data_IF_693726479392
#
_entry.id   IF_693726479392
#
_cell.length_a   1.000
_cell.length_b   1.000
_cell.length_c   1.000
_cell.angle_alpha   90.00
_cell.angle_beta   90.00
_cell.angle_gamma   90.00
#
_symmetry.space_group_name_H-M   'P 1'
#
loop_
_entity.id
_entity.type
_entity.pdbx_description
1 polymer ?
#
# COMPACT_ATOMS: atom_id res chain seq x y z
N UNK A 1 -2.91 52.62 -25.19
CA UNK A 1 -3.13 52.32 -26.40
C UNK A 1 -4.61 52.35 -26.92
N UNK A 2 -5.04 52.79 -28.34
CA UNK A 2 -6.32 53.42 -28.71
C UNK A 2 -6.69 51.67 -28.88
N UNK A 3 -8.07 51.62 -29.04
CA UNK A 3 -8.55 50.39 -29.53
C UNK A 3 -9.09 50.81 -31.05
N UNK A 4 -8.41 49.94 -31.91
CA UNK A 4 -9.38 50.10 -33.14
C UNK A 4 -10.67 49.88 -33.59
N UNK A 5 -11.52 50.01 -33.77
CA UNK A 5 -13.16 50.28 -34.00
C UNK A 5 -12.46 49.11 -35.53
N UNK A 6 -12.85 48.18 -35.97
CA UNK A 6 -13.52 47.77 -37.64
C UNK A 6 -14.50 47.91 -37.69
N UNK A 7 -14.91 49.23 -39.00
CA UNK A 7 -16.66 49.41 -39.22
C UNK A 7 -16.21 48.05 -40.24
N UNK A 8 -18.11 47.83 -39.97
CA UNK A 8 -18.17 46.66 -40.91
C UNK A 8 -18.85 47.12 -42.51
N UNK A 9 -18.52 46.57 -43.37
CA UNK A 9 -19.16 47.44 -44.69
C UNK A 9 -20.79 47.27 -44.32
N UNK A 10 -21.57 48.24 -44.16
CA UNK A 10 -22.90 48.77 -44.49
C UNK A 10 -23.46 48.15 -45.86
N UNK A 11 -23.86 46.90 -45.99
CA UNK A 11 -24.90 46.91 -47.63
C UNK A 11 -25.88 47.82 -47.61
N UNK A 12 -25.36 49.11 -48.54
CA UNK A 12 -26.85 49.41 -49.13
C UNK A 12 -27.33 48.91 -50.31
N UNK A 13 -28.09 49.02 -49.68
CA UNK A 13 -29.51 48.20 -50.69
C UNK A 13 -29.62 48.93 -52.44
N UNK A 14 -28.85 49.02 -53.24
CA UNK A 14 -29.08 49.66 -54.46
C UNK A 14 -29.91 48.17 -55.28
N UNK A 15 -31.14 48.58 -55.12
CA UNK A 15 -31.93 48.12 -55.95
C UNK A 15 -33.94 48.95 -55.28
N UNK A 16 -33.74 49.99 -55.98
CA UNK A 16 -34.63 50.88 -55.57
C UNK A 16 -35.59 51.07 -57.13
N UNK A 17 -36.27 50.56 -57.20
CA UNK A 17 -37.17 50.37 -58.75
C UNK A 17 -38.41 51.44 -58.49
N UNK A 18 -38.68 52.80 -59.18
CA UNK A 18 -39.09 53.66 -58.96
C UNK A 18 -41.20 53.88 -59.56
N UNK A 19 -41.30 52.31 -59.51
CA UNK A 19 -42.58 52.21 -59.08
C UNK A 19 -43.06 51.38 -57.75
N UNK A 20 -42.18 51.40 -57.11
CA UNK A 20 -42.66 50.84 -55.66
C UNK A 20 -42.85 52.17 -54.38
N UNK A 21 -43.70 52.96 -54.07
CA UNK A 21 -44.14 54.05 -53.75
C UNK A 21 -43.88 54.26 -52.27
N UNK A 22 -43.59 52.94 -51.37
CA UNK A 22 -43.52 53.14 -50.00
C UNK A 22 -42.20 51.42 -49.77
N UNK A 23 -41.04 51.88 -49.47
CA UNK A 23 -39.98 50.88 -49.31
C UNK A 23 -40.44 49.34 -48.29
N UNK A 24 -40.60 48.57 -48.75
CA UNK A 24 -40.63 47.32 -47.72
C UNK A 24 -39.88 47.03 -46.41
N UNK A 25 -40.55 46.66 -45.14
CA UNK A 25 -39.60 45.97 -44.44
C UNK A 25 -40.17 44.61 -43.85
N UNK A 26 -39.58 43.68 -44.55
CA UNK A 26 -39.88 42.19 -43.95
C UNK A 26 -40.11 41.97 -43.19
N UNK A 27 -41.05 41.72 -42.32
CA UNK A 27 -41.52 41.59 -40.86
C UNK A 27 -41.68 39.96 -40.50
N UNK A 28 -41.55 39.45 -41.84
CA UNK A 28 -41.42 37.70 -42.03
C UNK A 28 -40.37 37.23 -41.77
N UNK A 29 -39.34 38.46 -42.15
CA UNK A 29 -37.46 37.36 -42.50
C UNK A 29 -37.38 37.48 -40.64
N UNK A 30 -37.87 38.40 -40.13
CA UNK A 30 -37.57 39.25 -38.47
C UNK A 30 -38.25 38.09 -37.61
N UNK A 31 -39.45 37.74 -38.00
CA UNK A 31 -40.06 36.14 -37.69
C UNK A 31 -39.23 35.16 -37.36
N UNK A 32 -38.40 34.53 -37.91
CA UNK A 32 -37.81 33.74 -38.96
C UNK A 32 -36.68 33.32 -37.96
N UNK A 33 -35.74 34.63 -37.84
CA UNK A 33 -34.59 35.06 -37.15
C UNK A 33 -34.94 34.45 -35.57
N UNK A 34 -35.90 35.03 -35.39
CA UNK A 34 -36.35 35.21 -33.93
C UNK A 34 -36.62 33.36 -33.81
N UNK A 35 -37.29 32.53 -34.26
CA UNK A 35 -37.33 31.23 -34.38
C UNK A 35 -36.35 30.22 -34.44
N UNK A 36 -35.56 30.58 -35.24
CA UNK A 36 -33.96 30.02 -34.99
C UNK A 36 -32.97 30.65 -33.96
N UNK A 37 -33.51 31.64 -33.07
CA UNK A 37 -32.85 32.16 -31.84
C UNK A 37 -33.43 31.25 -31.48
N UNK A 38 -34.38 31.05 -30.88
CA UNK A 38 -35.21 29.81 -29.92
C UNK A 38 -34.67 28.92 -30.10
N UNK A 39 -35.04 28.61 -31.15
CA UNK A 39 -33.86 26.46 -31.49
C UNK A 39 -32.50 26.69 -30.94
N UNK A 40 -31.97 28.01 -31.02
CA UNK A 40 -30.50 27.64 -31.17
C UNK A 40 -30.28 27.42 -29.21
N UNK A 41 -31.12 28.61 -28.70
CA UNK A 41 -31.29 28.17 -27.11
C UNK A 41 -31.79 27.21 -26.48
N UNK A 42 -32.93 26.80 -26.89
CA UNK A 42 -33.35 25.10 -26.54
C UNK A 42 -32.21 24.07 -26.81
N UNK A 43 -31.60 24.15 -27.73
CA UNK A 43 -30.17 23.32 -28.19
C UNK A 43 -29.20 23.46 -26.72
N UNK A 44 -28.63 25.07 -26.61
CA UNK A 44 -28.13 25.46 -25.37
C UNK A 44 -28.60 24.47 -24.11
N UNK A 45 -29.68 24.68 -23.88
CA UNK A 45 -30.32 24.22 -22.85
C UNK A 45 -30.06 22.78 -21.98
N UNK A 46 -30.29 22.01 -23.88
CA UNK A 46 -30.39 20.64 -24.31
C UNK A 46 -28.99 19.91 -23.43
N UNK A 47 -27.88 20.64 -24.07
CA UNK A 47 -26.40 20.47 -24.09
C UNK A 47 -26.28 20.25 -22.32
N UNK A 48 -26.73 21.14 -21.99
CA UNK A 48 -26.71 21.60 -20.46
C UNK A 48 -27.37 20.37 -19.49
N UNK A 49 -28.36 20.09 -20.04
CA UNK A 49 -29.36 19.26 -19.34
C UNK A 49 -28.49 18.25 -19.46
N UNK A 50 -27.62 17.73 -20.83
CA UNK A 50 -26.76 16.13 -20.96
C UNK A 50 -26.00 16.44 -19.91
N UNK A 51 -25.28 17.61 -20.08
CA UNK A 51 -24.03 17.74 -19.29
C UNK A 51 -23.97 16.91 -18.00
N UNK A 52 -24.76 17.77 -16.88
CA UNK A 52 -25.35 17.27 -15.98
C UNK A 52 -25.98 16.56 -15.22
N UNK A 53 -26.79 15.63 -16.23
CA UNK A 53 -27.28 14.02 -16.37
C UNK A 53 -26.10 12.88 -16.50
N UNK A 54 -25.02 13.34 -17.32
CA UNK A 54 -23.91 12.75 -17.66
C UNK A 54 -23.24 12.83 -16.46
N UNK A 55 -23.23 13.83 -15.58
CA UNK A 55 -22.41 13.94 -14.41
C UNK A 55 -23.27 13.06 -13.28
N UNK A 56 -24.09 13.13 -13.01
CA UNK A 56 -25.48 12.88 -12.41
C UNK A 56 -24.78 11.19 -12.18
N UNK A 57 -24.69 10.46 -13.59
CA UNK A 57 -24.55 9.19 -13.91
C UNK A 57 -23.09 8.64 -13.52
N UNK A 58 -22.36 9.63 -13.35
CA UNK A 58 -21.07 9.74 -13.12
C UNK A 58 -20.61 9.29 -11.50
N UNK A 59 -21.84 10.31 -10.98
CA UNK A 59 -21.74 10.03 -9.04
C UNK A 59 -22.26 9.06 -8.83
N UNK A 60 -23.17 8.53 -9.82
CA UNK A 60 -24.13 6.94 -8.96
C UNK A 60 -23.16 5.86 -9.60
N UNK A 61 -21.98 6.10 -10.41
CA UNK A 61 -21.23 5.06 -10.83
C UNK A 61 -20.36 4.96 -9.70
N UNK A 62 -19.64 6.20 -9.01
CA UNK A 62 -18.52 6.07 -8.39
C UNK A 62 -19.26 5.38 -6.93
N UNK A 63 -20.64 5.63 -6.50
CA UNK A 63 -21.08 4.85 -5.49
C UNK A 63 -21.40 3.50 -5.78
N UNK A 64 -21.20 2.74 -6.78
CA UNK A 64 -21.21 1.20 -7.03
C UNK A 64 -19.80 1.03 -7.06
N UNK A 65 -18.90 1.91 -7.40
CA UNK A 65 -17.44 1.40 -7.47
C UNK A 65 -16.93 1.48 -5.47
N UNK A 66 -17.13 2.52 -5.39
CA UNK A 66 -16.78 2.78 -3.86
C UNK A 66 -17.56 1.42 -2.94
N UNK A 67 -18.53 1.05 -3.32
CA UNK A 67 -19.51 -0.52 -3.21
C UNK A 67 -18.77 -1.62 -2.89
N UNK A 68 -17.62 -1.67 -3.94
CA UNK A 68 -16.84 -2.83 -4.60
C UNK A 68 -15.44 -2.41 -3.49
N UNK A 69 -14.74 -1.33 -3.39
CA UNK A 69 -13.76 -0.99 -2.55
C UNK A 69 -14.03 -1.42 -1.56
N UNK A 70 -15.01 -1.30 -0.75
CA UNK A 70 -15.65 -1.18 0.67
C UNK A 70 -15.45 -3.26 0.54
N UNK A 71 -15.86 -3.92 0.12
CA UNK A 71 -15.96 -5.11 -0.43
C UNK A 71 -14.65 -5.87 0.39
N UNK A 72 -13.58 -5.29 -0.17
CA UNK A 72 -12.24 -5.49 0.43
C UNK A 72 -11.84 -5.33 1.59
N UNK A 73 -12.67 -4.68 2.44
CA UNK A 73 -12.29 -4.23 3.72
C UNK A 73 -13.62 -4.52 4.43
N UNK A 74 -14.72 -5.15 4.17
CA UNK A 74 -16.00 -5.65 4.69
C UNK A 74 -15.71 -6.82 5.93
N UNK A 75 -15.18 -7.64 5.55
CA UNK A 75 -14.77 -8.63 6.83
C UNK A 75 -13.96 -8.19 7.68
N UNK A 76 -14.02 -8.45 9.00
CA UNK A 76 -12.60 -8.59 9.74
C UNK A 76 -11.42 -9.17 9.21
N UNK A 77 -10.38 -8.81 9.74
CA UNK A 77 -9.07 -9.01 9.96
C UNK A 77 -9.16 -11.01 9.72
N UNK A 78 -8.47 -11.07 8.93
CA UNK A 78 -8.36 -12.98 9.25
C UNK A 78 -6.78 -12.76 10.31
N UNK A 79 -6.99 -14.39 10.70
CA UNK A 79 -6.11 -14.20 12.23
C UNK A 79 -5.83 -13.15 12.81
N UNK A 80 -7.43 -11.96 12.79
CA UNK A 80 -7.17 -10.74 13.78
C UNK A 80 -7.30 -10.73 15.17
N UNK A 81 -7.20 -11.73 15.84
CA UNK A 81 -6.80 -12.24 17.19
C UNK A 81 -4.70 -11.98 17.30
N UNK A 82 -4.36 -11.75 16.42
CA UNK A 82 -3.05 -11.03 16.35
C UNK A 82 -2.75 -10.12 16.87
N UNK A 83 -3.99 -9.14 16.57
CA UNK A 83 -3.67 -7.72 16.35
C UNK A 83 -4.81 -7.38 17.68
N UNK A 84 -4.11 -6.14 18.28
CA UNK A 84 -5.36 -5.64 19.07
C UNK A 84 -6.37 -5.16 18.95
N UNK A 85 -7.78 -5.11 19.75
CA UNK A 85 -8.80 -4.73 19.15
C UNK A 85 -9.56 -3.60 20.46
N UNK A 86 -8.64 -3.01 20.61
CA UNK A 86 -8.78 -1.77 21.07
C UNK A 86 -8.71 -0.41 19.99
N UNK A 87 -9.10 0.58 20.26
CA UNK A 87 -9.01 1.74 19.09
C UNK A 87 -7.56 2.43 19.13
N UNK A 88 -6.79 2.76 18.27
CA UNK A 88 -5.73 2.93 18.13
C UNK A 88 -4.57 1.64 17.39
N UNK A 89 -5.36 1.05 17.66
CA UNK A 89 -4.36 -0.39 17.00
C UNK A 89 -4.91 -0.04 15.15
N UNK A 90 -4.30 -1.73 14.63
CA UNK A 90 -4.76 -2.02 13.54
C UNK A 90 -5.84 -2.40 12.32
N UNK A 91 -6.50 -3.06 13.72
CA UNK A 91 -8.01 -3.33 14.11
C UNK A 91 -9.01 -2.27 13.75
N UNK A 92 -8.63 -1.24 14.46
CA UNK A 92 -9.21 0.06 14.31
C UNK A 92 -8.71 0.41 13.56
N UNK A 93 -7.69 0.58 12.85
CA UNK A 93 -7.36 1.15 11.47
C UNK A 93 -7.86 1.09 9.81
N UNK A 94 -8.38 -0.59 10.20
CA UNK A 94 -9.61 -1.39 9.03
C UNK A 94 -10.26 -1.44 9.90
N UNK A 95 -11.61 -0.74 10.42
CA UNK A 95 -12.34 -0.41 10.87
C UNK A 95 -13.02 1.19 10.72
N UNK A 96 -12.00 2.12 10.95
CA UNK A 96 -12.11 3.46 9.98
C UNK A 96 -11.77 3.38 8.60
N UNK A 97 -11.40 3.13 7.95
CA UNK A 97 -11.20 2.71 6.27
C UNK A 97 -12.07 2.39 5.98
N UNK A 98 -12.79 1.06 6.61
CA UNK A 98 -14.35 0.59 6.24
C UNK A 98 -15.17 1.82 6.25
N UNK A 99 -15.53 2.26 7.53
CA UNK A 99 -16.61 3.45 8.01
C UNK A 99 -16.06 4.76 7.16
N UNK A 100 -15.15 5.46 6.33
CA UNK A 100 -14.69 5.93 5.47
C UNK A 100 -14.63 5.90 4.16
N UNK A 101 -14.79 4.63 3.91
CA UNK A 101 -15.37 4.26 2.22
C UNK A 101 -17.07 4.15 2.17
N UNK A 102 -17.42 3.76 3.48
CA UNK A 102 -18.92 3.52 3.76
C UNK A 102 -19.66 5.38 3.42
N UNK A 103 -18.76 6.07 3.96
CA UNK A 103 -18.96 7.30 3.73
C UNK A 103 -18.43 8.12 2.46
N UNK A 104 -17.56 7.43 1.62
CA UNK A 104 -17.88 8.27 0.20
C UNK A 104 -18.42 7.18 -0.49
N UNK A 105 -18.86 5.87 -0.37
CA UNK A 105 -20.01 5.56 -1.41
C UNK A 105 -21.31 6.64 -1.17
N UNK A 106 -21.82 6.60 0.47
CA UNK A 106 -22.77 7.66 0.82
C UNK A 106 -22.83 9.24 0.30
N UNK A 107 -21.51 9.90 0.00
CA UNK A 107 -21.40 10.95 -0.46
C UNK A 107 -21.86 11.00 -1.82
N UNK A 108 -21.17 10.44 -2.78
CA UNK A 108 -21.42 10.23 -4.02
C UNK A 108 -23.03 9.66 -4.12
N UNK A 109 -23.45 9.07 -3.20
CA UNK A 109 -25.20 8.84 -3.72
C UNK A 109 -25.95 10.17 -3.67
N UNK A 110 -25.22 10.88 -2.59
CA UNK A 110 -26.19 12.24 -2.20
C UNK A 110 -26.18 12.61 -2.85
N UNK A 111 -24.64 13.33 -3.40
CA UNK A 111 -24.22 14.35 -5.21
C UNK A 111 -25.14 13.94 -6.26
N UNK A 112 -25.30 12.86 -6.22
CA UNK A 112 -26.09 11.82 -7.80
C UNK A 112 -27.90 12.45 -7.14
N UNK A 113 -28.38 12.52 -6.12
CA UNK A 113 -29.85 13.01 -5.77
C UNK A 113 -29.78 14.46 -5.67
N UNK A 114 -28.82 15.18 -5.10
CA UNK A 114 -29.21 16.75 -5.14
C UNK A 114 -28.78 17.16 -6.54
N UNK A 115 -28.07 16.85 -7.94
CA UNK A 115 -27.81 16.71 -8.81
C UNK A 115 -29.35 16.31 -9.74
N UNK A 116 -29.86 15.50 -9.72
CA UNK A 116 -31.14 14.88 -9.96
C UNK A 116 -32.19 15.62 -9.88
N UNK A 117 -32.46 15.48 -8.37
CA UNK A 117 -33.44 16.17 -7.51
C UNK A 117 -33.43 18.08 -7.79
N UNK A 118 -32.54 18.01 -7.90
CA UNK A 118 -32.13 19.68 -7.63
C UNK A 118 -31.97 20.83 -8.73
N UNK A 119 -31.45 20.55 -9.43
CA UNK A 119 -30.42 21.00 -10.74
C UNK A 119 -31.11 20.95 -11.74
N UNK A 120 -31.48 19.31 -12.20
CA UNK A 120 -31.82 19.19 -13.39
C UNK A 120 -33.06 19.53 -13.55
N UNK A 121 -34.06 19.39 -12.87
CA UNK A 121 -35.23 20.37 -12.76
C UNK A 121 -35.26 22.12 -13.01
N UNK A 122 -34.57 22.53 -12.78
CA UNK A 122 -34.33 24.09 -13.20
C UNK A 122 -34.31 24.23 -14.64
N UNK A 123 -33.37 23.53 -15.34
CA UNK A 123 -33.00 23.47 -16.55
C UNK A 123 -34.03 22.97 -17.29
N UNK A 124 -35.02 21.37 -16.94
CA UNK A 124 -36.15 21.30 -17.55
C UNK A 124 -37.49 21.87 -17.66
N UNK A 125 -36.97 23.16 -16.15
CA UNK A 125 -38.44 23.86 -16.52
C UNK A 125 -37.87 24.95 -17.50
N UNK A 126 -36.96 25.52 -17.39
CA UNK A 126 -36.53 26.48 -18.23
C UNK A 126 -36.70 26.01 -20.43
N UNK A 127 -36.27 24.56 -20.30
CA UNK A 127 -36.65 23.86 -21.49
C UNK A 127 -37.84 23.95 -22.06
N UNK A 128 -38.88 23.79 -21.05
CA UNK A 128 -40.32 24.22 -21.23
C UNK A 128 -40.83 25.45 -21.58
N UNK A 129 -40.95 26.60 -20.20
CA UNK A 129 -40.20 27.70 -21.00
C UNK A 129 -40.15 28.17 -22.02
N UNK A 130 -38.58 27.85 -23.04
CA UNK A 130 -37.80 28.19 -24.29
C UNK A 130 -39.47 27.36 -25.11
N UNK A 131 -39.16 25.94 -24.87
CA UNK A 131 -40.35 25.67 -26.13
C UNK A 131 -42.13 26.59 -25.98
N UNK A 132 -42.51 27.00 -24.76
CA UNK A 132 -43.62 27.76 -24.71
C UNK A 132 -43.51 29.21 -25.32
N UNK A 133 -42.26 29.89 -25.44
CA UNK A 133 -42.19 31.16 -25.57
C UNK A 133 -42.07 30.92 -27.54
N UNK A 134 -41.73 29.84 -27.65
CA UNK A 134 -41.62 29.42 -29.22
C UNK A 134 -42.76 29.48 -29.91
N UNK A 135 -44.02 28.38 -29.49
CA UNK A 135 -45.30 28.56 -29.76
C UNK A 135 -45.82 30.16 -29.72
N UNK A 136 -45.57 30.76 -28.67
CA UNK A 136 -46.29 31.98 -28.45
C UNK A 136 -45.88 32.51 -29.91
N UNK A 137 -44.74 32.73 -30.36
CA UNK A 137 -44.21 33.75 -31.34
C UNK A 137 -44.89 32.95 -32.43
N UNK A 138 -45.01 31.64 -32.89
CA UNK A 138 -45.29 31.24 -33.93
C UNK A 138 -47.01 31.32 -33.91
N UNK A 139 -47.47 31.67 -32.80
CA UNK A 139 -49.19 31.78 -32.87
C UNK A 139 -49.29 33.38 -32.61
N UNK A 140 -48.17 34.38 -32.65
CA UNK A 140 -48.47 35.65 -32.48
C UNK A 140 -48.18 36.46 -33.91
N UNK A 141 -47.42 35.81 -34.28
CA UNK A 141 -46.74 36.51 -35.74
C UNK A 141 -47.87 36.21 -37.34
N UNK A 142 -47.20 37.23 -38.04
CA UNK A 142 -48.36 37.28 -39.19
C UNK A 142 -49.70 37.51 -39.15
N UNK A 143 -49.88 38.02 -37.82
CA UNK A 143 -51.69 38.80 -37.82
C UNK A 143 -50.76 39.93 -38.46
N UNK A 144 -50.22 40.79 -38.07
CA UNK A 144 -50.22 41.95 -38.30
C UNK A 144 -49.41 42.30 -40.03
N UNK A 145 -48.32 41.53 -40.48
CA UNK A 145 -48.12 41.29 -41.85
C UNK A 145 -49.23 40.74 -42.87
N UNK A 146 -50.16 40.42 -42.53
CA UNK A 146 -51.42 40.08 -43.19
C UNK A 146 -52.29 41.21 -43.38
N UNK A 147 -52.33 41.73 -42.10
CA UNK A 147 -52.92 43.32 -42.15
C UNK A 147 -52.52 44.03 -43.23
N UNK A 148 -51.33 44.32 -43.33
CA UNK A 148 -50.29 45.44 -44.40
C UNK A 148 -51.08 44.72 -45.44
N UNK A 149 -50.17 43.19 -45.90
CA UNK A 149 -50.57 42.51 -46.74
C UNK A 149 -51.37 43.39 -47.96
N UNK A 150 -52.74 42.86 -46.57
CA UNK A 150 -54.06 43.78 -47.61
C UNK A 150 -54.45 44.63 -47.70
N UNK A 151 -53.55 45.74 -46.62
CA UNK A 151 -53.71 47.03 -47.06
C UNK A 151 -53.17 47.53 -48.26
N UNK A 152 -51.48 47.00 -48.45
CA UNK A 152 -50.92 47.27 -49.96
C UNK A 152 -51.64 46.80 -50.95
N UNK A 153 -52.00 45.63 -51.16
CA UNK A 153 -53.46 44.83 -52.13
C UNK A 153 -54.31 46.16 -52.07
N UNK A 154 -54.62 46.87 -51.21
CA UNK A 154 -56.14 47.54 -51.69
C UNK A 154 -55.13 49.41 -51.73
N UNK A 155 -54.22 49.64 -51.77
CA UNK A 155 -53.86 50.86 -52.04
C UNK A 155 -53.28 50.95 -53.70
N UNK A 156 -52.59 49.94 -53.94
CA UNK A 156 -51.69 49.27 -55.22
C UNK A 156 -52.66 49.21 -56.33
N UNK A 157 -53.65 48.40 -55.89
CA UNK A 157 -55.06 48.26 -57.33
C UNK A 157 -55.50 49.57 -57.41
N UNK A 158 -55.41 50.69 -56.66
CA UNK A 158 -56.25 52.08 -56.86
C UNK A 158 -55.57 52.77 -57.32
N UNK A 159 -54.06 52.60 -56.94
CA UNK A 159 -52.16 53.75 -57.36
C UNK A 159 -53.13 53.21 -58.79
N UNK A 160 -52.75 51.61 -59.79
CA UNK A 160 -53.49 51.20 -60.89
C UNK A 160 -54.36 51.78 -61.47
N UNK A 161 -55.85 51.86 -60.64
CA UNK A 161 -56.68 52.59 -61.58
C UNK A 161 -56.92 54.20 -61.39
N UNK A 162 -55.91 54.90 -60.56
CA UNK A 162 -55.43 56.26 -60.93
C UNK A 162 -54.63 56.39 -62.42
N UNK A 163 -53.94 55.58 -62.25
CA UNK A 163 -52.76 55.54 -63.30
C UNK A 163 -53.98 55.31 -64.63
N UNK A 164 -54.66 54.36 -65.00
CA UNK A 164 -55.53 54.25 -66.09
C UNK A 164 -56.47 55.19 -66.14
N UNK A 165 -56.77 55.90 -65.63
CA UNK A 165 -58.04 56.95 -65.93
C UNK A 165 -57.59 58.40 -65.50
N UNK A 166 -55.97 58.66 -65.19
CA UNK A 166 -55.00 59.83 -65.74
C UNK A 166 -54.49 59.54 -66.83
N UNK A 167 -54.09 58.49 -67.24
CA UNK A 167 -53.46 58.08 -69.13
C UNK A 167 -54.76 58.43 -70.00
N UNK A 168 -56.14 58.06 -69.37
CA UNK A 168 -56.88 58.06 -70.75
C UNK A 168 -57.56 59.37 -70.56
N UNK A 169 -57.36 60.44 -69.41
CA UNK A 169 -58.02 61.62 -69.82
C UNK A 169 -58.08 62.35 -70.63
N UNK A 170 -56.54 62.31 -71.11
CA UNK A 170 -55.88 63.54 -72.78
C UNK A 170 -56.86 62.89 -73.98
N UNK A 171 -57.08 61.68 -73.88
CA UNK A 171 -57.17 61.12 -74.80
C UNK A 171 -59.20 60.55 -75.42
N UNK A 172 -59.19 60.92 -74.60
CA UNK A 172 -60.77 60.34 -73.91
C UNK A 172 -61.68 62.19 -74.38
N UNK A 173 -60.92 63.01 -74.17
CA UNK A 173 -61.11 64.53 -74.05
C UNK A 173 -61.89 64.55 -72.92
N UNK A 174 -61.72 64.13 -71.82
CA UNK A 174 -62.46 64.39 -70.24
C UNK A 174 -63.52 63.64 -70.26
N UNK A 175 -64.11 63.04 -71.45
CA UNK A 175 -65.20 62.03 -70.96
C UNK A 175 -65.42 60.80 -70.46
N UNK A 176 -64.99 61.08 -68.93
CA UNK A 176 -64.89 60.10 -67.92
C UNK A 176 -66.20 60.18 -67.28
N UNK A 177 -66.82 58.96 -66.31
CA UNK A 177 -67.80 58.79 -64.89
C UNK A 177 -67.72 59.64 -63.90
N UNK A 178 -68.49 60.20 -63.23
CA UNK A 178 -68.01 60.45 -61.85
C UNK A 178 -67.52 60.08 -61.21
N UNK A 179 -67.44 58.85 -61.09
CA UNK A 179 -66.85 57.94 -59.90
C UNK A 179 -65.26 57.70 -60.86
N UNK A 180 -64.93 57.97 -62.09
CA UNK A 180 -63.82 57.24 -62.52
C UNK A 180 -62.96 58.95 -62.67
N UNK A 181 -63.73 59.87 -62.08
CA UNK A 181 -62.76 61.15 -62.09
C UNK A 181 -61.26 61.11 -61.44
N UNK A 182 -60.35 61.40 -61.97
CA UNK A 182 -59.23 61.52 -61.25
C UNK A 182 -58.62 61.95 -59.77
N UNK A 183 -59.35 62.96 -60.16
CA UNK A 183 -58.80 63.94 -58.81
C UNK A 183 -59.90 63.23 -57.37
N UNK A 184 -61.07 62.53 -57.17
CA UNK A 184 -62.16 61.56 -56.74
C UNK A 184 -60.99 60.33 -56.74
N UNK A 185 -60.78 59.64 -57.55
CA UNK A 185 -59.53 58.53 -57.69
C UNK A 185 -58.51 58.85 -56.91
N UNK A 186 -57.69 60.26 -56.22
CA UNK A 186 -56.71 60.68 -56.07
C UNK A 186 -56.65 60.63 -54.64
N UNK A 187 -58.25 61.40 -54.40
CA UNK A 187 -58.52 61.47 -52.85
C UNK A 187 -58.64 59.64 -52.34
N UNK A 188 -59.07 59.07 -53.56
CA UNK A 188 -59.41 57.51 -53.40
C UNK A 188 -58.03 56.59 -52.50
N UNK A 189 -57.07 56.91 -53.21
CA UNK A 189 -55.52 56.67 -52.98
C UNK A 189 -54.93 57.23 -51.87
N UNK A 190 -55.36 58.98 -51.41
CA UNK A 190 -54.66 59.45 -50.17
C UNK A 190 -55.47 58.76 -49.01
N UNK A 191 -56.30 58.16 -49.01
CA UNK A 191 -57.45 57.26 -47.60
C UNK A 191 -56.82 56.27 -47.36
N UNK A 192 -56.32 54.83 -48.87
CA UNK A 192 -56.04 53.95 -48.50
C UNK A 192 -54.42 53.87 -48.29
N UNK A 193 -53.41 54.68 -48.86
CA UNK A 193 -52.28 55.38 -48.50
C UNK A 193 -51.78 55.38 -47.00
N UNK A 194 -52.72 56.11 -46.58
CA UNK A 194 -53.10 56.86 -45.06
C UNK A 194 -53.46 55.59 -43.99
N UNK A 195 -54.10 54.84 -44.51
CA UNK A 195 -54.89 53.54 -44.06
C UNK A 195 -53.26 52.60 -43.99
N UNK A 196 -52.80 52.09 -45.04
CA UNK A 196 -51.82 51.17 -45.28
C UNK A 196 -50.63 51.74 -44.13
N UNK A 197 -50.21 52.90 -43.89
CA UNK A 197 -49.07 53.78 -43.31
C UNK A 197 -49.50 53.25 -41.71
N UNK A 198 -51.20 53.74 -41.18
CA UNK A 198 -51.43 53.06 -39.88
C UNK A 198 -51.49 51.53 -39.85
N UNK A 199 -51.61 50.82 -40.76
CA UNK A 199 -51.23 49.23 -40.47
C UNK A 199 -50.32 48.81 -40.20
N UNK A 200 -48.80 49.09 -41.17
CA UNK A 200 -47.32 49.25 -41.36
C UNK A 200 -46.65 49.56 -40.23
N UNK A 201 -47.15 50.87 -39.56
CA UNK A 201 -46.65 51.46 -37.83
C UNK A 201 -47.17 50.44 -36.76
N UNK A 202 -48.42 50.30 -36.91
CA UNK A 202 -49.11 48.96 -35.91
C UNK A 202 -47.90 47.79 -36.16
N UNK A 203 -48.09 47.48 -37.04
CA UNK A 203 -47.37 46.15 -36.88
C UNK A 203 -45.65 46.03 -36.89
N UNK A 204 -45.09 47.48 -37.05
CA UNK A 204 -43.78 47.85 -36.93
C UNK A 204 -43.93 48.03 -34.86
N UNK A 205 -45.20 48.85 -34.34
CA UNK A 205 -45.10 48.74 -33.04
C UNK A 205 -45.11 47.39 -32.32
N UNK A 206 -45.76 46.26 -32.99
CA UNK A 206 -46.39 44.86 -32.31
C UNK A 206 -44.65 44.17 -32.67
N UNK A 207 -43.92 44.55 -33.46
CA UNK A 207 -42.71 43.37 -33.58
C UNK A 207 -41.91 44.31 -32.51
N UNK A 208 -41.85 45.53 -32.08
CA UNK A 208 -40.87 46.50 -31.80
C UNK A 208 -41.16 45.78 -30.04
N UNK A 209 -42.52 45.07 -29.82
CA UNK A 209 -42.68 44.76 -28.38
C UNK A 209 -42.32 43.73 -28.83
N UNK A 210 -42.38 42.80 -29.50
CA UNK A 210 -42.07 41.23 -29.77
C UNK A 210 -40.59 40.98 -29.21
N UNK A 211 -39.60 42.26 -29.86
CA UNK A 211 -38.13 42.07 -29.52
C UNK A 211 -37.65 42.65 -28.16
N UNK A 212 -38.60 43.55 -28.15
CA UNK A 212 -38.33 44.13 -26.38
C UNK A 212 -38.51 42.82 -25.10
N UNK A 213 -39.89 41.91 -25.33
CA UNK A 213 -40.04 40.88 -24.85
C UNK A 213 -38.99 40.03 -24.89
N UNK A 214 -38.76 39.14 -25.96
CA UNK A 214 -37.02 38.43 -26.60
C UNK A 214 -35.65 39.05 -26.06
N UNK A 215 -35.68 40.29 -25.66
CA UNK A 215 -34.40 40.83 -24.60
C UNK A 215 -34.20 40.36 -23.12
N UNK A 216 -35.59 40.40 -22.56
CA UNK A 216 -35.96 39.88 -21.44
C UNK A 216 -36.12 38.59 -21.05
N UNK A 217 -36.59 37.75 -22.04
CA UNK A 217 -36.31 36.96 -22.20
C UNK A 217 -35.22 35.89 -22.28
N UNK A 218 -34.49 36.59 -23.37
CA UNK A 218 -33.12 35.96 -23.24
C UNK A 218 -32.10 36.67 -21.99
N UNK A 219 -32.51 37.53 -21.11
CA UNK A 219 -31.76 37.65 -20.08
C UNK A 219 -32.03 36.53 -18.90
N UNK A 220 -33.26 36.30 -18.94
CA UNK A 220 -33.86 35.29 -17.75
C UNK A 220 -33.05 33.75 -18.48
N UNK A 221 -33.19 33.66 -19.46
CA UNK A 221 -32.39 32.25 -20.37
C UNK A 221 -30.84 32.28 -19.11
N UNK A 222 -30.11 33.48 -19.76
CA UNK A 222 -29.15 33.70 -19.07
C UNK A 222 -28.51 33.16 -17.37
N UNK A 223 -29.85 34.29 -17.15
CA UNK A 223 -29.47 34.39 -15.44
C UNK A 223 -30.07 32.98 -15.06
N UNK A 224 -30.89 32.76 -15.75
CA UNK A 224 -30.91 30.95 -14.93
C UNK A 224 -30.03 30.24 -15.65
N UNK A 225 -29.15 29.97 -16.05
CA UNK A 225 -27.77 29.39 -16.96
C UNK A 225 -27.06 29.26 -15.84
N UNK A 226 -26.57 30.66 -15.36
CA UNK A 226 -25.70 31.31 -14.44
C UNK A 226 -26.05 30.34 -12.70
N UNK A 227 -27.70 30.86 -12.37
CA UNK A 227 -27.38 30.12 -10.93
C UNK A 227 -27.82 28.32 -11.34
N UNK A 228 -28.23 27.90 -12.09
CA UNK A 228 -27.58 26.69 -11.96
C UNK A 228 -26.18 25.91 -12.06
N UNK A 229 -25.64 26.59 -12.88
CA UNK A 229 -24.57 26.53 -13.10
C UNK A 229 -23.47 26.82 -11.62
N UNK A 230 -23.74 27.95 -10.72
CA UNK A 230 -23.55 28.30 -9.73
C UNK A 230 -23.68 27.12 -8.32
N UNK A 231 -25.11 26.66 -8.49
CA UNK A 231 -25.65 25.73 -7.62
C UNK A 231 -24.67 24.53 -7.79
N UNK A 232 -24.69 24.17 -9.32
CA UNK A 232 -23.82 22.74 -9.54
C UNK A 232 -22.28 23.04 -9.18
N UNK A 233 -21.57 24.24 -9.22
CA UNK A 233 -20.39 24.76 -8.87
C UNK A 233 -20.17 24.10 -7.48
N UNK A 234 -21.22 24.67 -6.62
CA UNK A 234 -21.40 24.66 -4.68
C UNK A 234 -21.39 23.14 -4.47
N UNK A 235 -22.45 22.36 -5.01
CA UNK A 235 -22.53 20.83 -4.99
C UNK A 235 -21.45 19.99 -4.87
N UNK A 236 -20.45 20.13 -6.37
CA UNK A 236 -19.01 19.39 -6.50
C UNK A 236 -18.00 19.84 -5.85
N UNK A 237 -17.68 21.48 -5.69
CA UNK A 237 -17.07 21.52 -4.42
C UNK A 237 -17.67 20.64 -3.07
N UNK A 238 -18.57 20.82 -2.59
CA UNK A 238 -18.86 19.96 -1.31
C UNK A 238 -18.89 18.27 -1.76
N UNK A 239 -18.63 17.80 -2.78
CA UNK A 239 -18.30 16.97 -2.66
C UNK A 239 -17.18 16.10 -2.86
N UNK A 240 -16.16 16.88 -3.11
CA UNK A 240 -14.93 17.19 -3.34
C UNK A 240 -13.90 17.55 -1.74
N UNK A 241 -14.50 18.27 -1.31
CA UNK A 241 -14.28 18.48 0.22
C UNK A 241 -14.16 17.13 0.89
N UNK A 242 -15.54 16.54 1.23
CA UNK A 242 -16.02 15.25 1.46
C UNK A 242 -15.08 14.02 1.44
N UNK A 243 -14.65 13.77 -0.33
CA UNK A 243 -13.81 12.95 -0.50
C UNK A 243 -12.27 13.44 -0.08
N UNK A 244 -11.83 14.88 0.23
CA UNK A 244 -10.45 15.35 0.80
C UNK A 244 -10.72 14.60 2.57
N UNK A 245 -11.90 15.25 3.07
CA UNK A 245 -12.05 14.54 4.21
C UNK A 245 -11.71 13.30 4.95
N UNK A 246 -12.80 12.74 4.18
CA UNK A 246 -12.60 10.92 4.09
C UNK A 246 -11.05 10.56 4.22
N UNK A 247 -10.43 10.40 3.11
CA UNK A 247 -9.39 10.39 2.87
C UNK A 247 -8.52 10.65 4.00
N UNK A 248 -8.49 12.20 4.75
CA UNK A 248 -7.63 13.24 5.33
C UNK A 248 -7.88 12.48 6.70
N UNK A 249 -8.95 11.33 6.88
CA UNK A 249 -9.32 10.72 8.13
C UNK A 249 -8.53 9.80 8.48
N UNK A 250 -9.10 8.40 7.48
CA UNK A 250 -7.81 7.19 7.13
C UNK A 250 -6.29 7.46 7.53
N UNK A 251 -5.87 8.74 6.92
CA UNK A 251 -4.32 9.19 7.05
C UNK A 251 -4.30 9.28 8.25
N UNK A 252 -5.30 10.24 9.19
CA UNK A 252 -4.61 10.61 10.73
C UNK A 252 -4.79 9.59 11.69
N UNK A 253 -5.56 9.00 11.33
CA UNK A 253 -6.45 7.79 12.22
C UNK A 253 -4.64 6.41 12.24
N UNK A 254 -4.24 6.37 10.92
CA UNK A 254 -2.99 5.23 10.46
C UNK A 254 -2.07 5.93 11.17
N UNK A 255 -1.86 7.41 10.94
CA UNK A 255 -0.46 7.73 11.58
C UNK A 255 -0.53 8.35 13.23
N UNK A 256 -1.84 7.77 14.26
CA UNK A 256 -1.87 7.84 15.28
C UNK A 256 -1.68 6.58 16.26
N UNK A 257 -1.60 5.48 15.16
CA UNK A 257 -0.68 4.19 15.75
C UNK A 257 0.37 4.07 16.08
N UNK A 258 0.64 4.14 17.30
CA UNK A 258 2.32 4.23 17.73
C UNK A 258 3.39 2.96 17.40
N UNK A 259 4.05 2.79 16.27
CA UNK A 259 5.07 1.51 16.31
C UNK A 259 5.06 0.71 17.01
N UNK A 260 5.17 0.77 18.46
CA UNK A 260 5.45 -0.21 19.67
C UNK A 260 3.98 -0.76 19.73
N UNK A 261 2.49 -0.07 19.72
CA UNK A 261 1.22 -0.66 19.89
C UNK A 261 1.08 -1.63 19.62
N UNK A 262 1.03 -2.08 19.13
CA UNK A 262 0.98 -4.33 18.70
C UNK A 262 1.14 -4.90 19.16
N UNK A 263 2.93 -4.71 18.97
CA UNK A 263 4.05 -5.45 19.92
C UNK A 263 3.58 -5.61 21.46
N UNK A 264 3.29 -4.43 22.26
CA UNK A 264 2.78 -4.02 23.41
C UNK A 264 1.76 -4.54 23.69
N UNK A 265 0.53 -4.95 22.77
CA UNK A 265 -0.22 -5.60 23.20
C UNK A 265 -0.54 -6.85 23.12
N UNK A 266 0.29 -7.58 22.15
CA UNK A 266 0.57 -8.80 21.83
C UNK A 266 1.06 -9.60 22.92
N UNK A 267 2.65 -8.60 23.49
CA UNK A 267 3.50 -9.28 25.12
C UNK A 267 2.24 -9.51 25.76
N UNK A 268 1.36 -8.66 26.18
CA UNK A 268 0.43 -8.49 27.38
C UNK A 268 -0.62 -9.17 26.88
N UNK A 269 -1.07 -9.82 25.49
CA UNK A 269 -1.79 -11.01 26.08
C UNK A 269 -1.33 -12.32 25.58
N UNK A 270 -0.34 -12.62 25.74
CA UNK A 270 0.80 -13.78 25.82
C UNK A 270 1.61 -13.77 26.65
N UNK A 271 1.88 -13.36 27.71
CA UNK A 271 3.14 -12.77 28.97
C UNK A 271 3.27 -14.69 29.56
N UNK A 272 1.95 -15.65 29.47
CA UNK A 272 2.26 -16.99 29.92
C UNK A 272 2.83 -17.97 28.67
N UNK A 273 3.25 -17.49 27.56
CA UNK A 273 3.28 -18.01 26.63
C UNK A 273 5.09 -17.81 26.34
N UNK A 274 5.10 -16.51 26.37
CA UNK A 274 6.55 -16.12 25.90
C UNK A 274 7.44 -15.80 26.56
N UNK A 275 8.94 -15.53 26.68
CA UNK A 275 9.59 -15.75 27.08
C UNK A 275 9.69 -14.29 27.81
N UNK A 276 10.13 -14.74 29.25
CA UNK A 276 10.62 -13.18 30.20
C UNK A 276 12.01 -12.89 29.64
N UNK A 277 12.90 -11.93 28.94
CA UNK A 277 13.71 -11.54 29.27
C UNK A 277 14.26 -11.04 30.53
N UNK A 278 13.61 -10.71 31.24
CA UNK A 278 14.04 -11.18 32.37
C UNK A 278 14.36 -12.19 33.59
N UNK A 279 14.10 -13.31 33.14
CA UNK A 279 13.95 -14.64 33.55
C UNK A 279 15.71 -15.73 33.87
N UNK A 280 15.97 -15.25 34.65
CA UNK A 280 17.19 -16.37 34.48
C UNK A 280 18.02 -17.47 33.96
N UNK A 281 18.47 -17.52 33.42
CA UNK A 281 18.88 -18.75 32.32
C UNK A 281 19.43 -20.01 32.61
N UNK A 282 18.75 -21.05 32.29
CA UNK A 282 18.81 -22.31 33.19
C UNK A 282 20.63 -22.70 33.31
N UNK A 283 20.21 -22.87 34.61
CA UNK A 283 21.75 -23.40 34.95
C UNK A 283 21.68 -25.02 35.67
N UNK A 284 22.60 -25.85 35.36
CA UNK A 284 22.53 -27.13 36.23
C UNK A 284 22.66 -27.12 37.51
N UNK A 285 23.10 -26.22 38.37
CA UNK A 285 22.57 -25.98 39.78
C UNK A 285 21.38 -25.72 40.54
N UNK A 286 20.08 -25.18 38.74
CA UNK A 286 18.87 -25.05 38.98
C UNK A 286 18.06 -26.14 38.72
N UNK A 287 18.74 -27.67 38.19
CA UNK A 287 17.99 -28.94 37.56
C UNK A 287 17.92 -29.71 38.73
N UNK A 288 16.82 -29.98 39.49
CA UNK A 288 16.47 -30.96 39.97
C UNK A 288 16.52 -32.23 39.22
N UNK A 289 16.71 -33.48 39.25
CA UNK A 289 15.90 -35.05 39.32
C UNK A 289 15.97 -35.72 39.96
N UNK A 290 15.06 -36.55 39.76
CA UNK A 290 15.26 -38.18 40.40
C UNK A 290 16.46 -38.79 40.48
N UNK A 291 17.03 -38.83 42.08
CA UNK A 291 18.43 -40.06 42.56
C UNK A 291 19.73 -39.00 42.04
N UNK A 292 19.35 -37.58 41.79
CA UNK A 292 20.76 -37.02 41.88
C UNK A 292 21.53 -36.84 42.74
N UNK A 293 20.78 -36.80 44.22
CA UNK A 293 21.36 -36.78 45.19
C UNK A 293 21.60 -38.58 46.07
N UNK A 294 21.28 -39.18 45.53
CA UNK A 294 20.80 -40.87 45.95
C UNK A 294 22.53 -40.95 46.19
N UNK A 295 22.49 -41.68 47.85
CA UNK A 295 23.65 -42.47 48.01
C UNK A 295 24.65 -43.33 47.13
N UNK A 296 24.16 -44.29 46.41
CA UNK A 296 25.34 -44.85 45.34
C UNK A 296 25.40 -44.22 44.04
N UNK A 297 25.54 -42.87 44.00
CA UNK A 297 25.50 -41.74 42.79
C UNK A 297 26.83 -41.04 43.92
N UNK A 298 27.07 -40.82 44.80
CA UNK A 298 28.36 -40.33 45.78
C UNK A 298 29.05 -41.07 45.64
N UNK A 299 30.69 -40.44 45.30
CA UNK A 299 31.60 -41.45 45.64
C UNK A 299 32.03 -41.67 47.35
N UNK A 300 32.54 -42.88 47.55
CA UNK A 300 33.13 -42.93 49.19
C UNK A 300 34.72 -42.01 49.12
N UNK A 301 35.11 -42.11 48.04
CA UNK A 301 36.57 -41.30 47.68
C UNK A 301 36.82 -40.53 46.02
N UNK A 302 36.69 -40.22 46.17
CA UNK A 302 37.28 -39.44 44.44
C UNK A 302 38.29 -38.34 44.42
N UNK A 303 38.59 -38.29 43.47
CA UNK A 303 40.01 -37.51 43.15
C UNK A 303 41.30 -37.84 42.33
N UNK A 304 42.05 -36.67 41.82
CA UNK A 304 43.11 -37.34 41.35
C UNK A 304 44.55 -38.48 41.98
N UNK A 305 44.71 -39.54 40.76
CA UNK A 305 45.71 -40.07 40.99
C UNK A 305 46.67 -40.54 40.05
N UNK A 306 47.90 -40.32 40.40
CA UNK A 306 48.96 -40.96 39.36
C UNK A 306 48.79 -42.53 39.19
N UNK A 307 48.92 -43.04 37.80
CA UNK A 307 49.00 -44.34 37.73
C UNK A 307 50.16 -44.40 36.86
N UNK A 308 51.17 -45.75 36.73
CA UNK A 308 52.11 -46.30 36.99
C UNK A 308 51.99 -46.63 35.23
N UNK A 309 51.97 -45.83 33.79
CA UNK A 309 51.73 -46.07 32.65
C UNK A 309 52.46 -47.87 32.28
N UNK A 310 51.68 -48.71 31.43
CA UNK A 310 52.39 -49.93 30.79
C UNK A 310 53.16 -50.05 29.60
N UNK A 311 53.54 -48.54 28.82
CA UNK A 311 54.28 -48.49 28.25
C UNK A 311 55.42 -47.81 28.16
N UNK A 312 54.83 -46.60 28.68
CA UNK A 312 56.63 -45.38 29.67
C UNK A 312 56.83 -45.65 30.66
N UNK A 313 56.18 -46.65 31.84
CA UNK A 313 56.45 -46.38 32.93
C UNK A 313 56.46 -45.30 33.80
N UNK A 314 56.15 -44.29 33.34
CA UNK A 314 56.19 -43.04 34.11
C UNK A 314 54.77 -42.93 34.56
N UNK A 315 54.11 -42.01 35.57
CA UNK A 315 53.24 -42.10 36.11
C UNK A 315 52.69 -40.86 35.58
N UNK A 316 50.93 -41.26 35.32
CA UNK A 316 50.28 -40.14 34.66
C UNK A 316 48.99 -40.03 35.27
N UNK A 317 49.05 -38.97 35.46
CA UNK A 317 47.82 -38.32 36.20
C UNK A 317 45.96 -38.53 35.54
N UNK A 318 45.37 -39.30 36.34
CA UNK A 318 44.13 -38.57 35.90
C UNK A 318 42.98 -38.98 37.21
N UNK A 319 41.68 -38.73 36.83
CA UNK A 319 40.85 -38.78 37.74
C UNK A 319 40.31 -40.10 37.92
N UNK A 320 39.89 -40.48 39.86
CA UNK A 320 39.24 -42.05 39.94
C UNK A 320 38.15 -41.40 40.81
N UNK A 321 36.89 -42.52 40.87
CA UNK A 321 36.68 -43.16 41.96
C UNK A 321 35.96 -44.00 42.45
N UNK A 322 35.72 -44.26 43.74
CA UNK A 322 35.79 -45.24 44.37
C UNK A 322 33.93 -45.59 44.88
N UNK A 323 32.93 -46.50 43.94
CA UNK A 323 31.82 -46.34 44.15
C UNK A 323 30.97 -47.16 45.37
N UNK A 324 29.98 -46.94 46.08
CA UNK A 324 29.08 -47.56 47.16
C UNK A 324 29.19 -49.32 46.42
N UNK A 325 29.12 -49.29 44.51
CA UNK A 325 28.83 -50.43 44.23
C UNK A 325 29.93 -51.12 44.04
N UNK A 326 31.36 -50.86 44.77
CA UNK A 326 32.35 -51.05 45.01
C UNK A 326 33.80 -51.74 43.67
N UNK A 327 33.49 -50.43 42.92
CA UNK A 327 33.89 -50.28 41.88
C UNK A 327 35.08 -49.00 42.26
N UNK A 328 36.15 -48.86 41.70
CA UNK A 328 37.48 -48.11 41.67
C UNK A 328 37.28 -47.43 39.44
N UNK A 329 36.24 -46.69 39.58
CA UNK A 329 36.73 -46.33 38.11
C UNK A 329 38.10 -44.82 37.82
N UNK A 330 38.40 -44.94 36.69
CA UNK A 330 39.21 -44.44 35.91
C UNK A 330 38.97 -43.68 35.01
N UNK A 331 38.79 -42.03 34.83
CA UNK A 331 38.16 -41.26 34.33
C UNK A 331 39.88 -40.32 33.71
N UNK A 332 39.68 -39.37 32.33
CA UNK A 332 40.42 -38.80 31.78
C UNK A 332 39.85 -37.15 32.73
N UNK A 333 39.29 -37.19 32.84
CA UNK A 333 38.99 -35.38 33.64
C UNK A 333 37.72 -36.02 34.44
N UNK A 334 37.07 -34.93 35.77
CA UNK A 334 35.99 -34.48 36.05
C UNK A 334 34.79 -33.92 35.83
N UNK A 335 35.34 -33.27 34.68
CA UNK A 335 33.88 -32.38 33.84
C UNK A 335 33.31 -33.13 33.10
N UNK A 336 32.00 -33.38 33.90
CA UNK A 336 30.71 -34.17 33.49
C UNK A 336 30.28 -33.47 32.17
N UNK A 337 30.50 -32.04 32.24
CA UNK A 337 29.50 -30.95 31.46
C UNK A 337 30.20 -31.08 29.91
N UNK A 338 32.11 -30.95 30.17
CA UNK A 338 31.96 -30.61 28.63
C UNK A 338 32.70 -32.35 27.92
N UNK A 339 32.17 -33.35 28.68
CA UNK A 339 32.51 -34.46 28.01
C UNK A 339 31.60 -35.57 28.68
N UNK A 340 31.23 -36.74 28.07
CA UNK A 340 30.71 -37.59 28.29
C UNK A 340 31.28 -38.41 29.70
N UNK A 341 31.21 -38.86 30.77
CA UNK A 341 32.16 -39.40 31.93
C UNK A 341 32.06 -40.85 31.72
N UNK A 342 32.86 -41.33 30.59
CA UNK A 342 33.58 -42.94 30.48
C UNK A 342 34.43 -43.19 31.05
N UNK A 343 34.61 -44.23 31.37
CA UNK A 343 36.12 -44.83 32.39
C UNK A 343 36.80 -45.42 30.95
N UNK A 344 37.94 -44.74 31.77
CA UNK A 344 39.10 -45.69 30.23
C UNK A 344 39.33 -47.21 31.20
N UNK A 345 39.18 -46.98 32.59
CA UNK A 345 39.25 -48.65 33.60
C UNK A 345 38.14 -48.89 34.36
N UNK A 346 38.10 -49.96 34.85
CA UNK A 346 37.21 -50.05 35.50
C UNK A 346 37.59 -51.01 36.80
N UNK A 347 37.78 -51.15 37.83
CA UNK A 347 37.70 -52.65 38.89
C UNK A 347 36.98 -52.81 39.55
N UNK A 348 36.14 -54.03 39.86
CA UNK A 348 35.46 -54.44 40.43
C UNK A 348 36.28 -54.98 41.65
N UNK A 349 36.32 -54.03 43.28
CA UNK A 349 37.62 -54.16 44.58
C UNK A 349 37.36 -55.71 44.81
N UNK A 350 35.62 -56.29 45.06
CA UNK A 350 35.79 -57.42 45.90
C UNK A 350 36.32 -58.75 44.88
N UNK A 351 37.07 -58.70 43.48
CA UNK A 351 37.69 -60.01 42.59
C UNK A 351 39.22 -58.93 42.69
N UNK A 352 39.62 -57.83 43.62
CA UNK A 352 41.06 -57.38 43.56
C UNK A 352 41.54 -57.50 44.86
N UNK A 353 42.60 -57.93 44.45
CA UNK A 353 43.95 -57.71 46.13
C UNK A 353 44.57 -56.40 46.00
N UNK A 354 44.57 -56.11 47.52
CA UNK A 354 45.57 -54.56 47.48
C UNK A 354 46.74 -54.87 48.18
N UNK A 355 48.22 -54.49 47.79
CA UNK A 355 49.55 -55.07 48.54
C UNK A 355 49.37 -54.06 49.71
N UNK A 356 50.28 -53.82 49.99
CA UNK A 356 50.81 -52.94 51.43
C UNK A 356 50.53 -51.32 50.96
N UNK A 357 50.97 -50.27 51.43
CA UNK A 357 51.01 -48.59 51.42
C UNK A 357 52.41 -48.63 51.64
N UNK A 358 53.13 -47.93 50.72
CA UNK A 358 54.77 -47.89 50.84
C UNK A 358 54.54 -46.23 50.18
N UNK A 359 54.34 -45.15 51.76
CA UNK A 359 54.42 -43.48 51.82
C UNK A 359 53.39 -43.27 51.03
N UNK A 360 53.44 -42.92 49.68
CA UNK A 360 52.76 -42.31 48.77
C UNK A 360 52.12 -43.34 47.87
N UNK A 361 52.66 -44.57 47.36
CA UNK A 361 52.26 -45.52 46.36
C UNK A 361 51.57 -46.53 47.37
N UNK A 362 50.69 -47.22 46.61
CA UNK A 362 49.99 -48.42 46.70
C UNK A 362 49.88 -49.47 45.31
N UNK A 363 49.94 -50.61 45.22
CA UNK A 363 49.08 -51.30 44.00
C UNK A 363 48.20 -52.00 44.41
N UNK A 364 46.90 -51.88 43.49
CA UNK A 364 45.66 -53.14 43.60
C UNK A 364 46.73 -53.86 42.06
N UNK A 365 46.59 -55.15 42.33
CA UNK A 365 45.97 -56.46 41.58
C UNK A 365 44.63 -57.13 41.16
N UNK A 366 44.57 -56.47 40.08
CA UNK A 366 42.78 -57.12 39.81
C UNK A 366 42.76 -56.87 37.92
N UNK A 367 41.43 -57.26 37.58
CA UNK A 367 41.16 -57.39 36.30
C UNK A 367 39.91 -55.86 36.06
N UNK A 368 40.38 -55.43 34.42
CA UNK A 368 39.46 -54.74 34.15
C UNK A 368 38.36 -54.86 33.37
N UNK A 369 37.29 -54.07 34.12
CA UNK A 369 35.73 -54.38 33.52
C UNK A 369 34.88 -53.99 32.74
N UNK A 370 35.88 -52.42 32.37
CA UNK A 370 35.60 -51.15 31.83
C UNK A 370 34.47 -52.02 30.37
N UNK A 371 35.03 -52.94 29.79
CA UNK A 371 35.15 -53.46 28.65
C UNK A 371 34.03 -54.42 29.14
N UNK A 372 33.09 -54.45 30.08
CA UNK A 372 31.44 -55.37 29.91
C UNK A 372 31.58 -56.84 29.92
N UNK A 373 30.78 -57.57 29.97
CA UNK A 373 30.96 -58.77 30.39
C UNK A 373 31.89 -59.70 29.27
N UNK A 374 31.57 -59.71 27.93
CA UNK A 374 32.28 -60.37 26.61
C UNK A 374 33.63 -59.83 27.24
N UNK A 375 34.01 -58.94 27.29
CA UNK A 375 35.65 -58.41 27.74
C UNK A 375 35.92 -59.39 29.20
N UNK A 376 35.36 -59.02 29.82
CA UNK A 376 35.54 -59.50 31.39
C UNK A 376 36.23 -60.75 31.78
N UNK A 377 35.73 -61.89 30.81
CA UNK A 377 35.62 -63.30 31.09
C UNK A 377 37.55 -63.95 30.25
N UNK A 378 37.76 -62.62 29.64
CA UNK A 378 38.87 -62.82 28.87
C UNK A 378 39.64 -61.81 29.46
N UNK A 379 39.85 -60.79 30.43
CA UNK A 379 40.59 -60.01 31.38
C UNK A 379 41.61 -60.61 31.84
N UNK A 380 42.99 -60.74 31.92
CA UNK A 380 44.58 -61.39 32.44
C UNK A 380 43.98 -60.43 34.01
N UNK A 381 44.61 -60.79 34.92
CA UNK A 381 44.35 -59.53 36.39
C UNK A 381 46.19 -59.02 35.60
N UNK A 382 46.06 -57.83 36.13
CA UNK A 382 47.16 -56.78 36.84
C UNK A 382 47.39 -56.31 37.35
N UNK A 383 48.45 -56.01 37.58
CA UNK A 383 49.25 -54.94 38.71
C UNK A 383 49.38 -53.33 38.39
N UNK A 384 48.38 -53.04 38.96
CA UNK A 384 48.10 -51.22 38.92
C UNK A 384 48.77 -50.92 40.30
N UNK A 385 49.93 -50.20 39.87
CA UNK A 385 50.45 -49.28 40.70
C UNK A 385 50.34 -47.69 40.68
N UNK A 386 49.71 -47.28 42.23
CA UNK A 386 48.88 -45.72 41.93
C UNK A 386 50.09 -45.25 43.36
N UNK A 387 50.17 -43.62 42.90
CA UNK A 387 50.34 -43.25 43.59
C UNK A 387 50.14 -41.62 44.17
N UNK A 388 49.44 -41.19 45.32
CA UNK A 388 48.94 -40.01 45.36
C UNK A 388 50.05 -38.80 45.27
N UNK A 389 48.97 -37.49 46.38
CA UNK A 389 49.93 -36.46 45.99
C UNK A 389 50.69 -35.89 47.10
N UNK A 390 50.31 -37.12 48.44
CA UNK A 390 50.36 -36.49 49.67
C UNK A 390 50.43 -38.14 50.37
N UNK A 391 50.96 -38.84 52.21
CA UNK A 391 50.94 -39.75 52.45
C UNK A 391 49.89 -39.84 53.03
N UNK A 392 49.18 -38.62 53.25
CA UNK A 392 48.17 -38.47 54.78
C UNK A 392 46.45 -39.25 53.11
N UNK A 393 46.68 -38.69 51.78
CA UNK A 393 45.86 -39.10 50.69
C UNK A 393 45.74 -40.30 50.46
N UNK A 394 47.31 -40.89 50.41
CA UNK A 394 47.45 -42.17 49.98
C UNK A 394 46.43 -43.34 51.07
N UNK A 395 47.18 -42.95 52.31
CA UNK A 395 46.29 -43.31 53.14
C UNK A 395 44.70 -43.25 53.60
N UNK A 396 43.77 -42.80 53.00
CA UNK A 396 42.77 -42.29 52.93
C UNK A 396 42.14 -43.28 51.51
N UNK A 397 42.92 -43.16 50.21
CA UNK A 397 42.57 -44.07 49.38
C UNK A 397 42.82 -45.45 49.54
N UNK A 398 44.07 -46.08 50.50
CA UNK A 398 44.37 -46.63 50.89
C UNK A 398 42.92 -47.95 51.52
N UNK A 399 43.07 -47.02 53.03
CA UNK A 399 41.83 -47.52 53.83
C UNK A 399 40.29 -47.81 52.95
N UNK A 400 40.22 -46.66 52.08
CA UNK A 400 38.70 -46.78 51.30
C UNK A 400 38.80 -48.27 50.89
N UNK A 401 39.99 -47.97 49.66
CA UNK A 401 39.78 -49.63 49.13
C UNK A 401 39.64 -50.40 49.72
N UNK A 402 40.81 -50.72 50.59
CA UNK A 402 40.76 -51.95 51.37
C UNK A 402 39.57 -52.35 52.01
N UNK A 403 39.18 -51.23 52.30
CA UNK A 403 37.65 -52.02 53.04
C UNK A 403 36.69 -52.19 52.11
N UNK A 404 36.44 -52.43 50.90
CA UNK A 404 35.70 -53.27 49.90
C UNK A 404 36.64 -54.01 49.28
N UNK A 405 37.73 -54.06 49.03
CA UNK A 405 38.46 -55.12 48.42
C UNK A 405 37.95 -56.64 48.86
N UNK A 406 38.86 -57.39 48.02
CA UNK A 406 38.32 -58.94 48.42
C UNK A 406 39.53 -59.70 49.69
N UNK A 407 40.35 -58.83 48.69
CA UNK A 407 42.06 -59.66 49.66
C UNK A 407 42.84 -58.25 50.08
N UNK A 408 43.58 -58.64 50.98
CA UNK A 408 44.51 -57.81 51.33
C UNK A 408 46.41 -58.77 51.51
N UNK A 409 47.10 -57.80 51.15
CA UNK A 409 48.56 -58.85 51.19
C UNK A 409 49.39 -57.42 51.80
N UNK A 410 50.64 -57.37 52.54
CA UNK A 410 51.92 -56.94 53.35
C UNK A 410 52.78 -56.81 51.97
N UNK A 411 52.50 -57.08 50.28
CA UNK A 411 53.38 -57.02 49.64
C UNK A 411 53.72 -55.81 48.99
N UNK A 412 54.47 -55.06 49.17
CA UNK A 412 55.25 -53.75 48.88
C UNK A 412 55.28 -53.51 47.10
N UNK A 413 54.79 -52.30 46.67
CA UNK A 413 55.03 -52.20 45.07
C UNK A 413 56.06 -52.45 44.36
N UNK A 414 56.15 -53.62 43.89
CA UNK A 414 57.67 -54.23 42.73
C UNK A 414 57.71 -53.10 41.89
N UNK A 415 59.19 -52.93 41.45
CA UNK A 415 59.73 -52.81 40.34
C UNK A 415 60.26 -53.50 39.37
N UNK A 416 60.17 -54.12 38.57
CA UNK A 416 61.10 -55.36 37.73
C UNK A 416 62.03 -54.81 36.66
N UNK A 417 63.22 -55.22 37.49
CA UNK A 417 64.43 -54.71 36.46
C UNK A 417 65.00 -55.93 35.53
N UNK A 418 66.04 -55.82 34.96
CA UNK A 418 66.34 -55.40 33.11
C UNK A 418 66.73 -57.51 32.95
N UNK A 419 67.14 -57.86 32.18
CA UNK A 419 68.05 -58.37 30.89
C UNK A 419 67.98 -58.70 29.31
N UNK A 420 68.70 -58.53 28.72
CA UNK A 420 69.09 -58.74 27.45
C UNK A 420 69.81 -59.36 26.92
N UNK A 421 70.11 -60.32 25.77
CA UNK A 421 71.10 -59.98 24.98
C UNK A 421 71.20 -59.67 23.84
N UNK A 422 71.89 -59.33 22.81
CA UNK A 422 72.70 -58.61 21.62
C UNK A 422 72.91 -59.60 20.69
N UNK A 423 72.63 -59.40 19.26
CA UNK A 423 72.87 -59.57 17.88
C UNK A 423 73.21 -60.86 17.35
N UNK A 424 73.03 -61.06 16.45
CA UNK A 424 74.30 -61.80 15.45
C UNK A 424 73.85 -61.73 13.87
N UNK A 425 74.89 -61.33 12.45
CA UNK A 425 74.81 -61.23 11.28
C UNK A 425 76.07 -61.53 11.02
N UNK A 426 75.93 -61.31 9.22
CA UNK A 426 75.40 -61.41 8.06
C UNK A 426 75.54 -62.58 7.32
N UNK A 427 75.24 -62.51 5.81
CA UNK A 427 74.94 -61.78 4.48
C UNK A 427 74.47 -62.90 3.55
N UNK A 428 74.30 -62.79 2.76
CA UNK A 428 74.93 -61.93 1.23
C UNK A 428 74.24 -61.90 -0.17
N UNK A 429 74.79 -61.28 -0.98
CA UNK A 429 75.00 -61.36 -2.69
C UNK A 429 73.33 -60.78 -3.15
N UNK A 430 73.83 -60.03 -4.41
CA UNK A 430 73.02 -59.67 -5.70
C UNK A 430 73.53 -60.38 -6.96
N UNK A 431 73.36 -60.05 -8.34
CA UNK A 431 72.35 -59.05 -8.48
C UNK A 431 70.47 -59.15 -9.01
N UNK A 432 70.51 -58.26 -9.98
CA UNK A 432 69.85 -56.84 -10.47
C UNK A 432 68.67 -56.69 -11.10
N UNK A 433 68.22 -55.92 -12.05
CA UNK A 433 66.70 -55.41 -12.34
C UNK A 433 66.32 -54.37 -12.62
N UNK A 434 66.55 -53.08 -12.91
CA UNK A 434 66.56 -51.62 -13.30
C UNK A 434 64.83 -51.15 -13.16
N UNK A 435 64.75 -50.14 -12.97
CA UNK A 435 63.60 -49.11 -13.57
C UNK A 435 62.05 -49.22 -12.86
N UNK A 436 61.36 -48.44 -12.96
CA UNK A 436 61.72 -46.76 -12.58
C UNK A 436 60.01 -45.92 -12.31
N UNK A 437 60.16 -44.68 -11.40
CA UNK A 437 58.67 -44.22 -11.41
C UNK A 437 58.85 -43.41 -9.78
N UNK A 438 59.44 -42.20 -9.84
CA UNK A 438 59.13 -41.16 -9.13
C UNK A 438 58.16 -40.88 -8.24
N UNK A 439 58.58 -39.95 -6.54
CA UNK A 439 57.97 -39.32 -5.95
C UNK A 439 57.85 -38.03 -6.60
N UNK A 440 57.53 -36.74 -5.27
CA UNK A 440 57.43 -36.62 -4.24
C UNK A 440 55.83 -36.80 -3.90
N UNK A 441 55.35 -36.12 -2.22
CA UNK A 441 56.23 -35.47 -1.10
C UNK A 441 55.68 -34.01 -0.46
N UNK A 442 55.04 -34.12 0.25
CA UNK A 442 55.16 -32.88 1.76
C UNK A 442 56.23 -31.44 1.60
N UNK A 443 55.58 -30.58 2.01
CA UNK A 443 55.18 -30.39 3.67
C UNK A 443 54.21 -29.09 3.80
N UNK A 444 53.82 -29.18 5.01
CA UNK A 444 52.90 -28.29 5.75
C UNK A 444 53.53 -26.98 5.75
N UNK A 445 52.84 -25.67 6.39
CA UNK A 445 53.13 -25.15 7.88
C UNK A 445 51.96 -24.13 8.08
N UNK A 446 51.71 -23.71 9.36
CA UNK A 446 51.63 -22.10 10.33
C UNK A 446 50.66 -21.14 9.74
N UNK A 447 49.62 -21.09 10.29
CA UNK A 447 49.34 -20.32 11.40
C UNK A 447 49.92 -18.43 11.34
N UNK A 448 48.75 -17.67 11.91
CA UNK A 448 48.61 -15.98 12.17
C UNK A 448 48.90 -15.07 11.05
N UNK A 449 47.54 -14.78 11.11
CA UNK A 449 47.29 -12.78 11.88
C UNK A 449 47.98 -11.91 11.39
N UNK A 450 47.70 -11.08 10.45
CA UNK A 450 47.10 -9.78 11.29
C UNK A 450 46.24 -8.92 9.98
N UNK A 451 45.89 -7.68 10.63
CA UNK A 451 44.78 -6.90 10.14
C UNK A 451 45.63 -5.31 9.60
N UNK A 452 45.52 -4.39 8.50
CA UNK A 452 45.02 -3.45 8.51
C UNK A 452 43.95 -2.56 7.00
N UNK A 453 43.13 -1.85 7.51
CA UNK A 453 42.15 -1.03 6.80
C UNK A 453 43.03 -0.23 5.36
N UNK A 454 41.94 -0.03 4.35
CA UNK A 454 41.67 1.42 3.75
C UNK A 454 42.66 1.30 2.40
N UNK A 455 42.46 2.41 1.89
CA UNK A 455 41.40 2.59 0.83
C UNK A 455 41.24 3.02 -0.70
N UNK A 456 39.79 3.31 -1.05
CA UNK A 456 39.62 3.84 -2.34
C UNK A 456 38.04 3.89 -2.65
N UNK A 457 38.05 5.01 -3.10
CA UNK A 457 36.57 5.91 -3.34
C UNK A 457 36.70 5.86 -4.99
N UNK A 458 35.26 6.60 -5.32
CA UNK A 458 35.28 6.80 -6.46
C UNK A 458 33.77 7.51 -6.38
N UNK A 459 33.18 8.59 -7.52
CA UNK A 459 32.32 9.60 -7.42
C UNK A 459 31.34 9.64 -8.35
N UNK A 460 30.32 9.43 -8.21
CA UNK A 460 29.13 10.42 -9.06
C UNK A 460 28.36 10.71 -8.13
N UNK A 461 27.64 12.17 -8.12
CA UNK A 461 27.64 13.78 -9.18
C UNK A 461 25.95 13.04 -9.64
N UNK A 462 25.39 13.90 -9.84
CA UNK A 462 25.13 15.14 -9.62
C UNK A 462 23.39 15.66 -9.11
N UNK A 463 23.52 16.59 -8.87
CA UNK A 463 22.22 17.85 -9.03
C UNK A 463 22.03 19.05 -8.02
N UNK A 464 21.47 19.74 -8.13
CA UNK A 464 21.73 20.91 -7.16
C UNK A 464 19.80 21.86 -6.60
N UNK A 465 19.85 22.22 -5.55
CA UNK A 465 18.99 22.77 -5.82
C UNK A 465 18.86 24.62 -5.62
N UNK A 466 18.12 24.90 -6.25
CA UNK A 466 17.78 26.79 -6.54
C UNK A 466 17.41 27.19 -4.82
N UNK A 467 17.98 28.24 -4.32
CA UNK A 467 17.27 28.69 -3.40
C UNK A 467 15.95 29.99 -4.13
N UNK A 468 15.52 30.79 -2.68
CA UNK A 468 14.69 31.82 -2.92
C UNK A 468 14.97 32.48 -1.45
N UNK A 469 15.07 33.80 -1.60
CA UNK A 469 15.48 34.38 -0.73
C UNK A 469 14.29 35.32 -0.32
N UNK A 470 13.61 35.74 0.71
CA UNK A 470 12.65 36.54 1.56
C UNK A 470 13.22 37.27 2.24
N UNK A 471 12.40 38.63 2.30
CA UNK A 471 12.66 39.94 3.28
C UNK A 471 11.57 40.86 3.31
N UNK A 472 11.58 41.46 4.11
CA UNK A 472 10.27 42.86 4.74
C UNK A 472 9.47 42.39 5.66
N UNK A 473 8.58 43.50 5.81
CA UNK A 473 7.49 43.51 6.69
C UNK A 473 7.42 42.66 8.10
N UNK A 474 8.25 42.95 9.03
CA UNK A 474 7.03 43.17 10.42
C UNK A 474 7.53 44.79 10.99
#
# INVERSE_FOLDING_TARGET
MAATQHDIPTRTATNMTDDEAVPDEDTSEVTRLFLERLQAWKHACGYLEDYIEATEKNQAHHTKEYERVLKTVSNPLKEGHHFDQQLGGVAGMFDNIRSNTQGLANSHTETAKVLKGTILPILARLHAEIKNKNKELTKGAGKGAKLVDKARNTTQKHVELLGQHTASYDSTGGKLTAADDPYVLQRGVYHRLNKQIIEENNNRQDMLTVQNSFAQFEAHVVQTFQDAINQFSQVMSHQSDQVRTFYGDMNANTSAIKPDFEWNGFLNRNNNILIDPNGPPRSMDNVNFPNRNHRATQPMIAGSLERKGKIMKRYEPSYYAVTPSKFLHEFKTDDDLAKDPVPEISLYLPDCVIGALDGVKFQIKGKDASKGKVGSHFAMSHDFVFKAHTTEDAAKWYEIIKSVAGQTTNELPQTPVTSSPVSRSPSNRFPEGSAEGSAPAVPASTAAEHVPTDTSAEKAAAGPAHGIATADKA
#
